data_IF_875332326490
#
_entry.id   IF_875332326490
#
_cell.length_a   1.000
_cell.length_b   1.000
_cell.length_c   1.000
_cell.angle_alpha   90.00
_cell.angle_beta   90.00
_cell.angle_gamma   90.00
#
_symmetry.space_group_name_H-M   'P 1'
#
loop_
_entity.id
_entity.type
_entity.pdbx_description
1 polymer ?
#
# COMPACT_ATOMS: atom_id res chain seq x y z
N UNK A 1 4.70 0.58 19.64
CA UNK A 1 4.37 -0.74 18.62
C UNK A 1 4.02 0.82 17.56
N UNK A 2 4.47 0.78 16.04
CA UNK A 2 4.67 1.54 15.31
C UNK A 2 3.76 1.54 14.02
N UNK A 3 3.18 2.27 13.39
CA UNK A 3 2.12 1.93 12.16
C UNK A 3 2.58 1.00 11.32
N UNK A 4 3.97 1.29 11.25
CA UNK A 4 4.40 0.46 10.54
C UNK A 4 4.25 -1.66 10.41
N UNK A 5 4.45 -1.45 12.36
CA UNK A 5 4.21 -2.82 13.06
C UNK A 5 2.41 -3.13 12.95
N UNK A 6 2.31 -2.37 13.23
CA UNK A 6 0.61 -2.86 12.85
C UNK A 6 0.11 -3.35 11.49
N UNK A 7 0.90 -2.51 10.27
CA UNK A 7 -0.10 -2.35 8.99
C UNK A 7 0.69 -3.47 8.49
N UNK A 8 2.22 -4.31 8.88
CA UNK A 8 2.95 -5.49 8.62
C UNK A 8 1.92 -6.71 8.89
N UNK A 9 1.38 -6.08 10.39
CA UNK A 9 1.52 -7.79 10.86
C UNK A 9 0.02 -7.68 10.08
N UNK A 10 -0.95 -7.04 10.08
CA UNK A 10 -2.50 -7.02 8.95
C UNK A 10 -2.32 -7.23 7.99
N UNK A 11 -1.26 -6.49 7.12
CA UNK A 11 -1.53 -6.66 6.03
C UNK A 11 -0.59 -8.30 4.74
N UNK A 12 -0.08 -9.19 6.04
CA UNK A 12 0.63 -10.30 6.28
C UNK A 12 -0.51 -11.00 6.29
N UNK A 13 -1.18 -11.02 7.63
CA UNK A 13 -2.55 -11.23 7.19
C UNK A 13 -3.64 -11.91 6.50
N UNK A 14 -3.83 -10.84 5.62
CA UNK A 14 -4.53 -10.46 4.84
C UNK A 14 -4.13 -11.42 3.66
N UNK A 15 -2.38 -11.48 3.34
CA UNK A 15 -1.94 -12.25 2.17
C UNK A 15 -2.39 -13.62 2.59
N UNK A 16 -2.45 -14.27 3.81
CA UNK A 16 -1.98 -15.43 4.04
C UNK A 16 -3.41 -16.42 4.01
N UNK A 17 -4.23 -15.34 4.07
CA UNK A 17 -5.47 -15.88 4.66
C UNK A 17 -6.08 -16.00 3.10
N UNK A 18 -5.59 -14.68 1.84
CA UNK A 18 -6.05 -14.92 0.34
C UNK A 18 -5.25 -16.01 0.27
N UNK A 19 -4.26 -16.35 0.33
CA UNK A 19 -3.46 -17.86 -0.30
C UNK A 19 -4.40 -19.28 0.23
N UNK A 20 -4.42 -19.33 1.33
CA UNK A 20 -5.60 -20.12 2.28
C UNK A 20 -6.88 -20.26 1.15
N UNK A 21 -7.38 -19.09 1.24
CA UNK A 21 -8.44 -19.34 0.62
C UNK A 21 -8.20 -19.55 -1.47
N UNK A 22 -7.55 -19.77 -1.89
CA UNK A 22 -7.57 -19.98 -2.99
C UNK A 22 -7.13 -18.85 -4.17
N UNK A 23 -7.06 -17.36 -3.53
CA UNK A 23 -6.92 -16.02 -4.02
C UNK A 23 -5.93 -15.78 -4.83
N UNK A 24 -5.33 -14.69 -5.59
CA UNK A 24 -4.41 -13.93 -5.91
C UNK A 24 -3.90 -13.00 -4.70
N UNK A 25 -2.73 -12.78 -4.87
CA UNK A 25 -2.75 -11.74 -3.32
C UNK A 25 -3.02 -10.87 -4.29
N UNK A 26 -2.61 -10.35 -5.63
CA UNK A 26 -2.74 -9.01 -6.42
C UNK A 26 -4.11 -9.09 -6.25
N UNK A 27 -5.59 -9.45 -5.92
CA UNK A 27 -6.53 -8.90 -5.80
C UNK A 27 -7.01 -8.12 -4.49
N UNK A 28 -6.48 -8.92 -3.55
CA UNK A 28 -6.03 -8.33 -1.89
C UNK A 28 -5.21 -7.15 -2.13
N UNK A 29 -4.30 -6.88 -2.79
CA UNK A 29 -3.48 -5.91 -2.70
C UNK A 29 -4.30 -4.83 -3.27
N UNK A 30 -5.26 -4.65 -4.32
CA UNK A 30 -5.70 -3.93 -5.20
C UNK A 30 -7.28 -3.27 -3.99
N UNK A 31 -7.74 -4.57 -3.80
CA UNK A 31 -8.63 -4.13 -2.68
C UNK A 31 -8.03 -3.67 -1.06
N UNK A 32 -6.95 -3.66 -0.88
CA UNK A 32 -6.24 -2.56 0.25
C UNK A 32 -5.95 -1.56 -0.05
N UNK A 33 -5.84 -1.14 -1.72
CA UNK A 33 -5.31 -0.04 -2.34
C UNK A 33 -6.60 0.95 -2.20
N UNK A 34 -7.50 0.42 -2.45
CA UNK A 34 -8.68 0.68 -2.52
C UNK A 34 -9.54 1.70 -1.64
N UNK A 35 -9.62 0.76 -0.20
CA UNK A 35 -9.61 1.00 0.98
C UNK A 35 -8.44 1.97 1.42
N UNK A 36 -7.19 1.60 1.45
CA UNK A 36 -6.57 3.28 1.62
C UNK A 36 -6.71 4.05 1.30
N UNK A 37 -7.65 4.56 -0.27
CA UNK A 37 -7.09 5.51 -0.54
C UNK A 37 -8.84 6.46 0.06
N UNK A 38 -9.70 5.11 0.34
CA UNK A 38 -11.09 5.54 0.91
C UNK A 38 -10.87 6.27 2.17
N UNK A 39 -10.10 5.65 2.88
CA UNK A 39 -9.32 6.45 4.29
C UNK A 39 -9.01 7.43 4.24
N UNK A 40 -8.31 7.72 3.44
CA UNK A 40 -6.91 8.98 3.30
C UNK A 40 -8.41 10.10 2.98
N UNK A 41 -9.37 9.66 2.11
CA UNK A 41 -10.10 11.14 1.82
C UNK A 41 -11.31 11.21 2.96
N UNK A 42 -10.93 10.93 4.19
CA UNK A 42 -12.08 10.72 5.15
C UNK A 42 -11.88 11.89 6.13
N UNK A 43 -10.19 12.22 5.71
CA UNK A 43 -9.60 13.50 6.55
C UNK A 43 -8.54 14.18 5.45
N UNK A 44 -8.24 14.28 4.30
CA UNK A 44 -7.49 14.39 3.25
C UNK A 44 -8.34 14.73 1.61
N UNK A 45 -7.93 16.01 1.15
CA UNK A 45 -8.16 16.37 0.00
C UNK A 45 -8.04 15.49 -1.18
N UNK A 46 -8.69 15.47 -2.35
CA UNK A 46 -8.15 14.48 -3.03
C UNK A 46 -6.93 14.77 -3.88
N UNK A 47 -6.61 16.00 -3.85
CA UNK A 47 -5.17 16.52 -4.51
C UNK A 47 -3.85 15.40 -3.73
N UNK A 48 -4.69 15.83 -2.04
CA UNK A 48 -3.26 15.63 -1.57
C UNK A 48 -2.76 13.93 -1.66
N UNK A 49 -4.21 13.56 -1.84
CA UNK A 49 -4.29 11.81 -1.67
C UNK A 49 -3.95 11.35 -2.88
N UNK A 50 -4.24 12.37 -4.24
CA UNK A 50 -3.34 11.89 -5.83
C UNK A 50 -1.84 12.41 -5.93
N UNK A 51 -1.17 13.11 -5.00
CA UNK A 51 0.12 13.84 -4.71
C UNK A 51 0.29 12.38 -4.02
N UNK A 52 0.08 11.58 -2.98
CA UNK A 52 1.07 10.70 -2.24
C UNK A 52 0.95 9.36 -2.91
N UNK A 53 0.28 9.37 -4.28
CA UNK A 53 -0.27 8.43 -5.09
C UNK A 53 0.80 8.77 -6.30
N UNK A 54 0.84 9.56 -6.90
CA UNK A 54 1.73 9.65 -7.96
C UNK A 54 3.49 9.61 -7.04
N UNK A 55 3.51 10.32 -6.30
CA UNK A 55 4.86 9.81 -5.31
C UNK A 55 5.15 8.36 -5.50
N UNK A 56 4.44 7.42 -4.82
CA UNK A 56 4.30 6.11 -4.75
C UNK A 56 4.70 5.40 -5.96
N UNK A 57 4.20 6.21 -6.94
CA UNK A 57 3.83 5.47 -8.36
C UNK A 57 4.93 5.70 -9.01
N UNK A 58 6.02 6.93 -8.65
CA UNK A 58 7.04 7.56 -9.33
C UNK A 58 8.33 6.22 -8.57
N UNK A 59 8.28 6.15 -7.56
CA UNK A 59 9.16 5.93 -6.82
C UNK A 59 9.31 3.88 -6.70
N UNK A 60 7.91 3.57 -7.23
CA UNK A 60 7.79 1.87 -6.94
C UNK A 60 8.67 1.02 -7.79
N UNK A 61 9.65 1.85 -8.47
CA UNK A 61 10.43 1.29 -9.38
C UNK A 61 11.98 0.81 -8.59
N UNK A 62 12.10 -0.77 -8.37
CA UNK A 62 13.28 -0.64 -7.40
C UNK A 62 14.43 -0.41 -8.59
N UNK A 63 14.55 -0.78 -9.62
CA UNK A 63 15.62 -0.31 -10.32
C UNK A 63 16.06 0.56 -11.27
N UNK A 64 15.05 2.26 -10.61
CA UNK A 64 15.19 3.35 -10.99
C UNK A 64 15.49 4.33 -10.04
N UNK A 65 15.36 3.32 -8.59
CA UNK A 65 14.91 4.32 -7.56
C UNK A 65 16.38 4.21 -6.58
N UNK A 66 17.61 3.90 -7.26
CA UNK A 66 18.57 3.91 -6.06
C UNK A 66 18.43 5.16 -5.06
N UNK A 67 18.12 6.20 -5.49
CA UNK A 67 18.38 7.46 -4.65
C UNK A 67 17.81 7.34 -3.36
N UNK A 68 16.34 6.63 -3.72
CA UNK A 68 15.11 6.35 -2.87
C UNK A 68 15.65 5.40 -1.63
N UNK A 69 15.65 3.94 -2.54
CA UNK A 69 16.42 3.02 -2.23
C UNK A 69 17.80 3.45 -1.08
N UNK A 70 18.43 4.85 -1.47
CA UNK A 70 19.71 4.63 -0.80
C UNK A 70 20.12 5.43 0.32
N UNK A 71 20.33 5.02 1.76
CA UNK A 71 20.16 5.13 3.18
C UNK A 71 21.00 6.88 3.04
#
# INVERSE_FOLDING_TARGET
MSATDIASRHFSAAIAEAEAAGLESGAVCRAMLNLVVAKYLETRSVSDVQSELHYLADNCDPDTDFAFMRP
#
